data_IF_843567424321
#
_entry.id   IF_843567424321
#
_cell.length_a   1.000
_cell.length_b   1.000
_cell.length_c   1.000
_cell.angle_alpha   90.00
_cell.angle_beta   90.00
_cell.angle_gamma   90.00
#
_symmetry.space_group_name_H-M   'P 1'
#
loop_
_entity.id
_entity.type
_entity.pdbx_description
1 polymer ?
#
# COMPACT_ATOMS: atom_id res chain seq x y z
N UNK A 1 16.23 -0.40 -9.51
CA UNK A 1 15.16 -0.37 -7.96
C UNK A 1 14.32 -1.39 -9.08
N UNK A 2 13.92 -1.97 -7.62
CA UNK A 2 12.99 -2.92 -7.81
C UNK A 2 11.81 -2.68 -6.88
N UNK A 3 10.44 -3.20 -7.41
CA UNK A 3 9.32 -3.40 -6.31
C UNK A 3 9.70 -4.04 -5.36
N UNK A 4 8.71 -3.49 -4.06
CA UNK A 4 8.69 -4.38 -2.69
C UNK A 4 8.30 -6.32 -3.47
N UNK A 5 8.91 -6.82 -2.75
CA UNK A 5 8.40 -8.26 -3.14
C UNK A 5 7.36 -8.46 -2.27
N UNK A 6 6.45 -8.87 -2.38
CA UNK A 6 4.82 -9.14 -1.61
C UNK A 6 4.80 -10.66 -2.16
N UNK A 7 4.15 -11.19 -0.95
CA UNK A 7 2.94 -12.76 -0.69
C UNK A 7 1.91 -12.28 -1.11
N UNK A 8 1.25 -12.68 -2.08
CA UNK A 8 0.10 -12.43 -2.23
C UNK A 8 -0.48 -12.92 -2.36
N UNK A 9 -1.72 -13.62 -1.13
CA UNK A 9 -2.44 -15.15 -1.65
C UNK A 9 -3.46 -14.65 -2.89
N UNK A 10 -4.34 -15.53 -2.89
CA UNK A 10 -5.66 -15.83 -4.28
C UNK A 10 -6.51 -15.20 -3.98
N UNK A 11 -7.25 -14.42 -5.22
CA UNK A 11 -7.95 -13.43 -5.05
C UNK A 11 -7.96 -11.97 -5.15
N UNK A 12 -6.60 -11.09 -5.00
CA UNK A 12 -6.23 -9.87 -5.01
C UNK A 12 -5.78 -9.80 -5.98
N UNK A 13 -6.52 -8.26 -6.43
CA UNK A 13 -5.54 -7.71 -7.59
C UNK A 13 -4.57 -6.81 -7.09
N UNK A 14 -3.57 -6.54 -7.54
CA UNK A 14 -2.80 -5.44 -7.99
C UNK A 14 -3.09 -4.16 -8.98
N UNK A 15 -3.80 -2.95 -8.26
CA UNK A 15 -4.06 -2.04 -9.37
C UNK A 15 -3.48 -0.81 -9.65
N UNK A 16 -2.96 -0.52 -8.57
CA UNK A 16 -1.57 0.34 -8.86
C UNK A 16 -0.33 -0.32 -8.23
N UNK A 17 0.92 0.08 -8.50
CA UNK A 17 2.19 -0.48 -7.60
C UNK A 17 3.17 1.08 -7.79
N UNK A 18 4.26 1.13 -7.27
CA UNK A 18 5.17 2.14 -7.02
C UNK A 18 5.82 2.15 -5.95
N UNK A 19 5.35 1.06 -5.08
CA UNK A 19 6.30 0.49 -4.07
C UNK A 19 7.69 0.09 -4.10
N UNK A 20 8.56 0.96 -4.31
CA UNK A 20 9.68 0.07 -4.71
C UNK A 20 10.66 -0.15 -3.12
N UNK A 21 11.63 -0.83 -3.28
CA UNK A 21 12.44 -1.19 -1.94
C UNK A 21 13.56 -0.36 -2.53
N UNK A 22 13.69 1.23 -1.72
CA UNK A 22 14.39 2.17 -1.92
C UNK A 22 14.95 2.50 -0.12
N UNK A 23 16.09 2.76 -0.25
CA UNK A 23 16.12 3.73 1.28
C UNK A 23 16.03 5.47 0.79
N UNK A 24 15.63 6.02 1.95
CA UNK A 24 15.42 7.75 1.87
C UNK A 24 16.91 7.92 1.33
N UNK A 25 17.11 8.98 0.13
CA UNK A 25 18.36 9.11 -0.01
C UNK A 25 18.23 10.72 0.60
N UNK A 26 19.02 11.21 1.35
CA UNK A 26 19.23 12.85 1.90
C UNK A 26 20.17 13.86 1.05
N UNK A 27 19.61 14.77 1.19
CA UNK A 27 20.32 15.83 0.66
C UNK A 27 21.21 16.62 1.31
N UNK A 28 22.91 16.80 0.89
CA UNK A 28 24.05 17.02 1.65
C UNK A 28 23.58 18.68 1.69
N UNK A 29 23.19 18.64 1.22
CA UNK A 29 22.82 20.66 1.28
C UNK A 29 21.19 21.02 2.22
N UNK A 30 20.40 19.97 2.28
CA UNK A 30 19.23 20.44 3.22
C UNK A 30 18.73 19.05 3.84
N UNK A 31 18.97 19.54 5.44
CA UNK A 31 17.94 18.22 6.09
C UNK A 31 16.51 18.59 5.92
N UNK A 32 16.36 18.79 4.82
CA UNK A 32 14.25 18.95 4.88
C UNK A 32 13.98 17.96 3.79
N UNK A 33 15.13 17.91 2.56
CA UNK A 33 14.70 17.50 0.99
C UNK A 33 15.28 16.25 0.69
N UNK A 34 14.20 15.18 0.50
CA UNK A 34 14.10 13.94 0.20
C UNK A 34 15.29 14.14 -1.55
N UNK A 35 16.25 14.07 -1.79
CA UNK A 35 16.63 13.97 -3.76
C UNK A 35 15.67 12.56 -4.22
N UNK A 36 15.50 11.44 -3.67
CA UNK A 36 14.49 10.61 -4.32
C UNK A 36 13.21 10.55 -4.23
N UNK A 37 12.41 12.10 -3.52
CA UNK A 37 11.03 12.09 -3.18
C UNK A 37 10.60 11.00 -4.37
N UNK A 38 10.32 11.51 -5.69
CA UNK A 38 9.24 10.26 -6.62
C UNK A 38 9.40 9.04 -6.32
N UNK A 39 9.84 8.42 -4.92
CA UNK A 39 9.94 7.13 -4.02
C UNK A 39 8.87 7.13 -3.19
N UNK A 40 8.51 8.66 -3.04
CA UNK A 40 8.11 8.66 -1.13
C UNK A 40 6.84 9.70 -1.73
N UNK A 41 6.11 9.25 -2.34
CA UNK A 41 4.43 10.13 -2.80
C UNK A 41 3.12 9.49 -1.67
N UNK A 42 2.17 10.07 -1.92
CA UNK A 42 1.48 9.49 -1.10
C UNK A 42 0.48 8.47 -1.80
N UNK A 43 0.46 8.56 -3.10
CA UNK A 43 -0.25 7.33 -4.32
C UNK A 43 1.47 6.19 -4.51
N UNK A 44 1.41 4.95 -3.37
CA UNK A 44 2.49 4.09 -3.63
C UNK A 44 1.98 2.68 -4.10
N UNK A 45 0.73 2.12 -3.57
CA UNK A 45 0.47 0.62 -4.03
C UNK A 45 -1.22 1.14 -3.52
N UNK A 46 -2.24 0.26 -4.03
CA UNK A 46 -3.43 0.10 -4.22
C UNK A 46 -3.80 -1.52 -4.64
N UNK A 47 -4.27 -2.59 -4.19
CA UNK A 47 -4.74 -4.11 -4.10
C UNK A 47 -5.89 -4.14 -3.57
N UNK A 48 -6.85 -4.46 -4.58
CA UNK A 48 -8.16 -5.14 -4.73
C UNK A 48 -8.61 -6.03 -4.59
N UNK A 49 -9.50 -6.79 -3.40
CA UNK A 49 -10.14 -7.96 -2.88
C UNK A 49 -11.12 -8.30 -4.10
N UNK A 50 -10.59 -9.26 -4.81
CA UNK A 50 -12.02 -10.26 -6.08
C UNK A 50 -12.54 -10.69 -5.12
N UNK A 51 -13.55 -10.68 -6.25
CA UNK A 51 -14.83 -11.60 -5.92
C UNK A 51 -15.45 -12.32 -7.09
N UNK A 52 -15.54 -13.80 -6.70
CA UNK A 52 -16.14 -14.66 -7.50
C UNK A 52 -17.70 -13.96 -8.40
N UNK A 53 -17.58 -14.36 -9.53
CA UNK A 53 -19.25 -14.44 -10.28
C UNK A 53 -19.69 -15.25 -11.19
N UNK A 54 -19.97 -16.23 -11.67
CA UNK A 54 -20.24 -17.28 -12.03
C UNK A 54 -18.42 -18.08 -12.56
N UNK A 55 -18.13 -18.29 -11.50
CA UNK A 55 -16.68 -19.30 -11.72
C UNK A 55 -15.52 -18.28 -11.99
N UNK A 56 -15.65 -16.66 -12.49
CA UNK A 56 -14.44 -16.12 -12.74
C UNK A 56 -14.36 -14.87 -11.40
N UNK A 57 -12.77 -14.96 -11.43
CA UNK A 57 -12.44 -13.66 -10.38
C UNK A 57 -12.88 -12.42 -11.16
N UNK A 58 -13.56 -11.03 -10.78
CA UNK A 58 -14.35 -10.14 -11.24
C UNK A 58 -13.58 -8.82 -9.89
N UNK A 59 -13.53 -7.47 -10.32
CA UNK A 59 -13.18 -6.29 -9.43
C UNK A 59 -14.73 -5.86 -9.10
N UNK A 60 -14.84 -6.18 -7.82
CA UNK A 60 -16.41 -5.57 -7.24
C UNK A 60 -16.57 -4.61 -7.37
N UNK A 61 -18.58 -4.23 -7.51
CA UNK A 61 -18.30 -2.54 -7.45
C UNK A 61 -18.21 -2.01 -6.46
N UNK A 62 -17.92 -0.21 -6.44
CA UNK A 62 -17.87 0.24 -4.91
C UNK A 62 -18.09 -0.24 -3.98
N UNK A 63 -19.34 -0.37 -3.71
CA UNK A 63 -20.12 -0.91 -2.09
C UNK A 63 -19.61 -2.04 -1.88
N UNK A 64 -18.85 -2.86 -2.97
CA UNK A 64 -18.92 -4.23 -2.06
C UNK A 64 -17.73 -4.76 -2.17
N UNK A 65 -16.41 -3.06 -2.55
CA UNK A 65 -15.55 -3.03 -2.55
C UNK A 65 -14.43 -3.07 -1.45
N UNK A 66 -13.26 -3.61 -1.24
CA UNK A 66 -12.30 -3.82 -0.18
C UNK A 66 -10.82 -3.46 -0.97
N UNK A 67 -10.50 -2.54 -0.48
CA UNK A 67 -8.77 -1.95 -0.41
C UNK A 67 -7.87 -2.00 -0.11
N UNK A 68 -6.94 -2.50 0.19
CA UNK A 68 -5.44 -2.23 0.57
C UNK A 68 -4.81 -1.13 -0.05
N UNK A 69 -4.71 0.43 0.54
CA UNK A 69 -4.10 2.05 -0.23
C UNK A 69 -3.01 2.24 0.94
N UNK A 70 -1.54 2.52 0.29
CA UNK A 70 -0.38 2.72 0.71
C UNK A 70 0.16 3.85 0.02
N UNK A 71 0.62 4.60 0.93
CA UNK A 71 1.32 6.27 0.46
C UNK A 71 1.98 6.55 1.67
N UNK A 72 2.91 7.46 1.18
CA UNK A 72 3.92 8.08 1.91
C UNK A 72 3.60 9.79 2.28
N UNK A 73 3.02 10.43 3.59
CA UNK A 73 2.79 10.91 4.32
C UNK A 73 3.48 12.06 5.10
N UNK A 74 3.70 13.71 5.31
CA UNK A 74 3.37 14.23 4.18
C UNK A 74 4.00 13.44 2.74
N UNK A 75 3.38 13.91 1.75
CA UNK A 75 3.76 13.68 0.70
C UNK A 75 5.54 14.51 0.34
N UNK A 76 6.29 13.45 0.08
CA UNK A 76 7.40 13.72 -0.37
C UNK A 76 8.24 14.25 0.79
N UNK A 77 7.95 13.81 2.17
CA UNK A 77 8.64 14.72 3.14
C UNK A 77 9.58 13.66 4.21
N UNK A 78 10.81 14.35 3.99
CA UNK A 78 11.65 13.59 4.98
C UNK A 78 11.48 12.80 6.71
N UNK A 79 10.50 13.16 6.71
CA UNK A 79 9.87 13.34 8.44
C UNK A 79 8.30 12.54 8.47
N UNK A 80 8.12 12.09 7.30
CA UNK A 80 7.46 11.70 6.73
C UNK A 80 7.16 9.88 7.15
N UNK A 81 6.23 8.89 6.93
CA UNK A 81 6.29 7.72 6.82
C UNK A 81 5.34 7.21 6.44
N UNK A 82 5.63 5.93 6.01
CA UNK A 82 4.05 5.02 5.26
C UNK A 82 3.09 4.92 5.80
N UNK A 83 1.99 4.96 5.28
CA UNK A 83 0.94 4.76 5.90
C UNK A 83 -0.17 3.85 5.07
N UNK A 84 -0.41 2.30 5.48
CA UNK A 84 -1.58 1.26 5.01
C UNK A 84 -2.68 1.40 5.51
N UNK A 85 -3.21 1.88 4.87
CA UNK A 85 -4.40 1.09 5.08
C UNK A 85 -5.84 0.33 4.27
N UNK A 86 -6.40 -0.39 5.18
CA UNK A 86 -7.55 -1.06 4.55
C UNK A 86 -8.79 -0.42 4.80
N UNK A 87 -9.53 -0.12 3.21
CA UNK A 87 -10.72 0.66 3.01
C UNK A 87 -12.17 0.17 2.65
N UNK A 88 -12.96 0.31 2.82
CA UNK A 88 -13.96 -0.40 1.94
C UNK A 88 -14.32 0.97 0.79
N UNK A 89 -14.80 0.39 -0.26
CA UNK A 89 -15.05 1.37 -1.24
C UNK A 89 -16.02 2.68 -1.36
N UNK A 90 -15.93 3.06 -0.45
CA UNK A 90 -16.71 4.45 0.19
C UNK A 90 -15.09 5.24 0.79
N UNK A 91 -14.08 4.42 1.15
CA UNK A 91 -13.06 5.30 1.41
C UNK A 91 -12.88 5.05 2.80
N UNK A 92 -13.93 4.86 3.92
CA UNK A 92 -13.64 4.52 5.22
C UNK A 92 -12.78 3.64 5.62
N UNK A 93 -12.40 4.27 6.33
CA UNK A 93 -11.05 3.19 7.10
C UNK A 93 -11.51 2.08 7.93
N UNK A 94 -11.33 0.95 7.97
CA UNK A 94 -11.18 -0.12 8.40
C UNK A 94 -10.14 -0.62 9.12
N UNK A 95 -8.83 -0.45 9.05
CA UNK A 95 -7.54 -0.08 10.13
C UNK A 95 -6.53 0.47 9.16
N UNK A 96 -5.71 0.80 10.50
CA UNK A 96 -4.54 2.01 9.22
C UNK A 96 -3.34 1.09 10.39
N UNK A 97 -1.90 1.23 9.80
CA UNK A 97 -0.91 1.40 10.41
C UNK A 97 -0.10 2.45 10.10
N UNK A 98 1.16 2.88 10.62
CA UNK A 98 1.78 4.36 10.04
C UNK A 98 3.56 3.00 10.51
N UNK A 99 4.26 3.50 9.81
CA UNK A 99 5.47 3.52 9.81
C UNK A 99 7.08 3.59 8.96
N UNK A 100 8.41 4.22 9.53
CA UNK A 100 9.40 4.72 8.43
C UNK A 100 9.56 3.16 8.17
N UNK A 101 9.57 1.80 8.59
CA UNK A 101 10.23 0.77 8.42
C UNK A 101 9.08 0.00 6.94
N UNK A 102 9.40 0.26 6.16
CA UNK A 102 8.92 -0.50 4.77
C UNK A 102 8.92 -2.15 4.71
N UNK A 103 9.67 -2.67 5.86
CA UNK A 103 9.48 -4.17 5.77
C UNK A 103 8.51 -4.24 6.52
N UNK A 104 8.28 -3.92 8.19
CA UNK A 104 6.92 -3.71 8.73
C UNK A 104 5.56 -3.51 8.01
N UNK A 105 5.24 -2.47 7.06
CA UNK A 105 4.30 -2.49 6.09
C UNK A 105 4.15 -3.49 5.04
N UNK A 106 5.03 -4.19 4.38
CA UNK A 106 4.92 -5.07 4.02
C UNK A 106 4.38 -6.38 4.61
N UNK A 107 5.36 -6.60 5.67
CA UNK A 107 4.78 -8.04 6.94
C UNK A 107 3.51 -7.55 7.31
N UNK A 108 3.33 -6.41 7.55
CA UNK A 108 1.74 -6.17 7.86
C UNK A 108 0.43 -6.24 6.78
N UNK A 109 0.98 -5.87 5.39
CA UNK A 109 0.04 -5.83 4.41
C UNK A 109 -0.40 -7.44 4.10
N UNK A 110 1.20 -8.29 3.56
CA UNK A 110 0.78 -9.69 3.92
C UNK A 110 -0.21 -10.50 4.87
N UNK A 111 0.03 -10.07 6.25
CA UNK A 111 -0.84 -10.50 6.61
C UNK A 111 -1.53 -10.42 6.99
N UNK A 112 -2.46 -9.19 7.22
CA UNK A 112 -3.92 -8.41 6.64
C UNK A 112 -4.75 -8.99 5.82
N UNK A 113 -3.97 -9.18 4.27
CA UNK A 113 -4.50 -10.09 3.27
C UNK A 113 -4.53 -11.63 3.25
N UNK A 114 -3.65 -12.11 4.13
CA UNK A 114 -4.40 -13.63 4.84
C UNK A 114 -5.40 -13.52 5.99
N UNK A 115 -5.38 -12.91 6.75
CA UNK A 115 -6.65 -12.63 7.77
C UNK A 115 -7.73 -12.84 6.77
N UNK A 116 -8.01 -11.60 5.90
CA UNK A 116 -9.01 -11.42 5.03
C UNK A 116 -9.62 -12.52 4.26
N UNK A 117 -8.46 -13.88 4.22
CA UNK A 117 -9.56 -14.79 3.52
C UNK A 117 -9.56 -16.11 3.97
N UNK A 118 -9.41 -15.38 5.64
CA UNK A 118 -10.37 -16.26 6.99
C UNK A 118 -11.98 -16.11 7.51
N UNK A 119 -11.96 -14.61 6.69
CA UNK A 119 -14.12 -14.14 7.15
C UNK A 119 -14.57 -14.62 5.90
#
# INVERSE_FOLDING_TARGET
MNLIQLKIPAGYAITYNKFYDVDLNLSEDSDYFIENWGFFTEDLLQITKLKIKKGKWYIPERKDTMLFDLGWYPDSNINGHYCLRLVDGNWNEIKSISSKDRFLIKDTLEQWMEEEQRI
#
